data_IF_598306476898
#
_entry.id   IF_598306476898
#
_cell.length_a   1.000
_cell.length_b   1.000
_cell.length_c   1.000
_cell.angle_alpha   90.00
_cell.angle_beta   90.00
_cell.angle_gamma   90.00
#
_symmetry.space_group_name_H-M   'P 1'
#
loop_
_entity.id
_entity.type
_entity.pdbx_description
1 polymer ?
#
# COMPACT_ATOMS: atom_id res chain seq x y z
N UNK A 1 -51.70 -2.50 -7.73
CA UNK A 1 -49.87 -2.54 -7.01
C UNK A 1 -49.21 -2.03 -7.70
N UNK A 2 -48.43 -0.34 -7.25
CA UNK A 2 -47.52 0.48 -8.03
C UNK A 2 -46.38 -0.13 -7.42
N UNK A 3 -45.49 -0.89 -7.80
CA UNK A 3 -44.15 -1.31 -7.82
C UNK A 3 -43.35 0.43 -8.36
N UNK A 4 -43.09 0.82 -6.98
CA UNK A 4 -42.06 1.64 -6.65
C UNK A 4 -41.20 1.14 -7.09
N UNK A 5 -40.13 1.42 -8.22
CA UNK A 5 -38.68 1.08 -8.12
C UNK A 5 -37.97 2.14 -7.79
N UNK A 6 -37.31 1.45 -6.81
CA UNK A 6 -36.48 2.31 -5.75
C UNK A 6 -35.19 2.61 -6.93
N UNK A 7 -34.64 3.74 -6.97
CA UNK A 7 -33.19 4.17 -7.77
C UNK A 7 -32.46 3.52 -6.94
N UNK A 8 -31.58 3.05 -7.89
CA UNK A 8 -30.20 2.36 -7.83
C UNK A 8 -29.53 3.77 -7.46
N UNK A 9 -29.09 3.62 -6.12
CA UNK A 9 -27.87 4.50 -5.28
C UNK A 9 -26.54 4.83 -6.15
N UNK A 10 -26.38 5.50 -6.86
CA UNK A 10 -25.18 5.25 -7.22
C UNK A 10 -24.45 6.52 -7.25
N UNK A 11 -23.04 6.73 -7.14
CA UNK A 11 -21.88 8.15 -7.19
C UNK A 11 -23.10 9.20 -7.61
N UNK A 12 -23.24 8.99 -9.04
CA UNK A 12 -24.07 10.04 -9.76
C UNK A 12 -25.34 10.30 -9.83
N UNK A 13 -25.81 9.72 -9.01
CA UNK A 13 -27.10 9.61 -8.24
C UNK A 13 -27.48 10.73 -7.43
N UNK A 14 -26.17 10.31 -6.37
CA UNK A 14 -25.71 11.40 -5.11
C UNK A 14 -25.07 13.02 -5.42
N UNK A 15 -24.40 13.13 -6.64
CA UNK A 15 -23.77 13.96 -7.02
C UNK A 15 -25.13 14.99 -8.14
N UNK A 16 -25.97 14.47 -8.73
CA UNK A 16 -27.09 15.22 -9.02
C UNK A 16 -27.82 15.78 -7.74
N UNK A 17 -28.16 15.50 -6.66
CA UNK A 17 -28.18 15.81 -5.40
C UNK A 17 -27.88 17.28 -4.86
N UNK A 18 -26.59 16.86 -4.36
CA UNK A 18 -25.66 17.70 -3.43
C UNK A 18 -23.93 17.92 -3.96
N UNK A 19 -23.64 18.71 -4.10
CA UNK A 19 -22.37 18.97 -4.09
C UNK A 19 -20.96 17.62 -3.78
N UNK A 20 -19.97 17.59 -3.84
CA UNK A 20 -18.81 16.75 -3.06
C UNK A 20 -18.43 17.39 -2.15
N UNK A 21 -18.34 18.49 -2.49
CA UNK A 21 -17.98 19.43 -0.74
C UNK A 21 -19.35 19.53 0.24
N UNK A 22 -20.28 19.60 0.00
CA UNK A 22 -21.67 19.42 1.25
C UNK A 22 -21.73 17.94 1.63
N UNK A 23 -21.39 17.07 0.68
CA UNK A 23 -21.14 15.65 1.23
C UNK A 23 -19.97 15.38 2.53
N UNK A 24 -18.39 16.32 1.87
CA UNK A 24 -17.11 15.94 2.67
C UNK A 24 -17.36 16.92 4.14
N UNK A 25 -17.68 17.91 3.67
CA UNK A 25 -18.11 19.14 4.80
C UNK A 25 -18.96 18.68 6.13
N UNK A 26 -20.22 17.25 5.55
CA UNK A 26 -21.09 17.11 6.88
C UNK A 26 -20.61 15.92 7.31
N UNK A 27 -19.61 14.90 6.36
CA UNK A 27 -19.17 13.98 7.26
C UNK A 27 -17.84 14.13 7.69
N UNK A 28 -16.86 15.41 7.49
CA UNK A 28 -16.08 15.82 8.53
C UNK A 28 -15.89 16.60 9.08
N UNK A 29 -17.00 17.49 9.27
CA UNK A 29 -17.33 18.55 10.00
C UNK A 29 -16.68 19.97 10.04
N UNK A 30 -15.91 20.48 8.86
CA UNK A 30 -14.72 21.31 8.60
C UNK A 30 -15.20 21.59 7.06
N UNK A 31 -14.74 22.83 6.62
CA UNK A 31 -15.33 23.53 5.38
C UNK A 31 -14.30 22.86 4.27
N UNK A 32 -14.57 22.67 3.16
CA UNK A 32 -13.85 22.05 2.34
C UNK A 32 -13.23 23.95 1.49
N UNK A 33 -11.70 23.95 2.33
CA UNK A 33 -10.77 24.95 1.65
C UNK A 33 -9.27 24.61 1.14
N UNK A 34 -8.69 25.60 0.87
CA UNK A 34 -7.47 25.40 0.45
C UNK A 34 -6.68 25.65 1.59
N UNK A 35 -5.42 25.29 2.00
CA UNK A 35 -4.49 25.17 2.90
C UNK A 35 -4.22 23.75 3.62
N UNK A 36 -3.06 23.88 5.02
CA UNK A 36 -3.09 22.63 5.54
C UNK A 36 -4.28 22.84 6.60
N UNK A 37 -5.00 21.61 7.95
CA UNK A 37 -5.14 21.50 8.66
C UNK A 37 -5.25 20.36 9.48
N UNK A 38 -5.35 20.13 10.44
CA UNK A 38 -5.46 19.31 11.69
C UNK A 38 -6.60 18.07 10.84
N UNK A 39 -6.24 16.46 10.99
CA UNK A 39 -7.30 15.92 10.71
C UNK A 39 -8.12 15.60 11.42
N UNK A 40 -10.04 15.37 11.17
CA UNK A 40 -10.66 15.06 11.24
C UNK A 40 -11.50 13.93 11.73
N UNK A 41 -10.35 13.30 11.13
CA UNK A 41 -10.49 11.49 11.34
C UNK A 41 -9.84 11.01 12.69
N UNK A 42 -9.05 11.44 12.89
CA UNK A 42 -8.16 10.82 14.32
C UNK A 42 -7.59 12.40 14.96
N UNK A 43 -6.70 12.21 15.98
CA UNK A 43 -6.11 12.84 17.27
C UNK A 43 -5.11 13.38 16.36
N UNK A 44 -4.90 14.81 16.34
CA UNK A 44 -3.91 15.50 15.07
C UNK A 44 -3.37 16.64 15.71
N UNK A 45 -1.91 16.57 16.13
CA UNK A 45 -1.30 17.98 16.90
C UNK A 45 -0.80 18.75 15.97
N UNK A 46 -0.45 18.51 15.13
CA UNK A 46 -0.29 19.49 13.39
C UNK A 46 -0.99 19.02 12.39
N UNK A 47 -1.23 20.18 11.66
CA UNK A 47 -1.57 20.37 10.54
C UNK A 47 -1.29 19.12 9.46
N UNK A 48 -1.93 18.31 9.08
CA UNK A 48 -1.64 17.36 8.01
C UNK A 48 -2.44 16.19 7.12
N UNK A 49 -3.18 17.60 6.99
CA UNK A 49 -4.05 17.37 5.73
C UNK A 49 -4.80 18.27 4.95
N UNK A 50 -5.61 17.75 3.93
CA UNK A 50 -5.76 19.03 2.60
C UNK A 50 -6.44 18.38 2.17
N UNK A 51 -7.52 18.90 1.28
CA UNK A 51 -8.28 19.41 0.01
C UNK A 51 -7.58 19.86 -1.13
N UNK A 52 -7.33 18.79 -2.47
CA UNK A 52 -7.26 18.86 -3.78
C UNK A 52 -8.83 18.48 -4.61
N UNK A 53 -8.67 18.81 -5.58
CA UNK A 53 -9.16 18.26 -7.09
C UNK A 53 -8.45 17.78 -7.93
N UNK A 54 -8.61 16.29 -7.85
CA UNK A 54 -7.61 15.80 -8.74
C UNK A 54 -7.94 15.98 -10.43
N UNK A 55 -7.50 15.09 -11.11
CA UNK A 55 -7.59 15.05 -12.54
C UNK A 55 -9.12 14.51 -13.21
N UNK A 56 -9.76 14.02 -12.37
CA UNK A 56 -11.45 13.32 -12.70
C UNK A 56 -12.20 14.41 -12.06
N UNK A 57 -11.80 15.33 -11.50
CA UNK A 57 -12.47 16.58 -11.05
C UNK A 57 -13.24 15.88 -9.75
N UNK A 58 -12.84 14.87 -8.90
CA UNK A 58 -13.43 14.76 -7.69
C UNK A 58 -12.54 15.51 -6.54
N UNK A 59 -13.21 15.90 -5.68
CA UNK A 59 -12.56 16.54 -4.36
C UNK A 59 -11.95 15.36 -3.83
N UNK A 60 -10.89 15.24 -2.98
CA UNK A 60 -10.27 14.53 -2.80
C UNK A 60 -9.83 14.95 -0.97
N UNK A 61 -10.12 14.72 -0.14
CA UNK A 61 -9.40 14.73 1.50
C UNK A 61 -8.15 13.50 1.36
N UNK A 62 -7.12 14.50 1.72
CA UNK A 62 -5.93 13.94 1.77
C UNK A 62 -5.52 14.03 3.13
N UNK A 63 -5.44 12.74 3.84
CA UNK A 63 -4.49 12.70 5.53
C UNK A 63 -2.88 12.42 5.32
N UNK A 64 -1.87 12.77 5.04
CA UNK A 64 -0.70 12.67 5.00
C UNK A 64 -0.10 12.09 5.99
N UNK A 65 -0.55 12.46 7.30
CA UNK A 65 0.17 11.06 8.70
C UNK A 65 -0.71 10.06 8.98
N UNK A 66 -2.22 10.31 8.51
CA UNK A 66 -3.01 9.00 8.26
C UNK A 66 -2.87 7.86 7.44
N UNK A 67 -2.21 8.36 6.13
CA UNK A 67 -1.99 7.43 5.05
C UNK A 67 -3.57 6.87 4.81
N UNK A 68 -4.02 8.18 4.28
CA UNK A 68 -5.43 7.85 3.74
C UNK A 68 -5.57 9.61 2.90
N UNK A 69 -6.27 9.09 1.78
CA UNK A 69 -6.82 9.84 0.99
C UNK A 69 -7.98 9.29 0.09
N UNK A 70 -9.31 10.33 -0.29
CA UNK A 70 -10.19 9.60 -1.29
C UNK A 70 -11.20 10.85 -0.88
N UNK A 71 -12.27 10.42 -1.99
CA UNK A 71 -13.56 11.11 -2.36
C UNK A 71 -14.48 11.02 -0.42
N UNK A 72 -15.59 11.91 -1.49
CA UNK A 72 -16.73 11.65 -0.01
C UNK A 72 -16.93 10.79 0.29
N UNK A 73 -17.32 9.52 -0.78
CA UNK A 73 -17.66 8.27 -0.52
C UNK A 73 -16.28 7.35 0.52
N UNK A 74 -15.25 7.50 0.02
CA UNK A 74 -14.49 6.76 0.61
C UNK A 74 -14.18 7.59 2.06
N UNK A 75 -14.51 8.42 2.04
CA UNK A 75 -14.33 9.10 4.10
C UNK A 75 -15.53 8.50 4.76
N UNK A 76 -16.66 8.33 4.28
CA UNK A 76 -17.60 8.00 4.54
C UNK A 76 -17.56 5.86 5.16
N UNK A 77 -16.73 5.38 4.12
CA UNK A 77 -15.81 4.53 4.02
C UNK A 77 -15.49 3.79 4.87
N UNK A 78 -14.11 4.96 5.20
CA UNK A 78 -13.30 5.08 6.15
C UNK A 78 -14.11 5.42 7.76
N UNK A 79 -14.96 6.35 7.83
CA UNK A 79 -15.29 7.13 8.84
C UNK A 79 -16.45 5.94 10.16
N UNK A 80 -17.30 4.97 8.63
CA UNK A 80 -18.31 3.80 9.57
C UNK A 80 -17.65 2.31 8.73
N UNK A 81 -16.51 2.80 8.74
CA UNK A 81 -16.03 1.07 8.41
C UNK A 81 -16.77 0.41 7.34
N UNK A 82 -17.44 0.88 6.34
CA UNK A 82 -18.57 0.39 5.17
C UNK A 82 -17.91 -0.22 4.09
N UNK A 83 -18.73 -0.84 3.45
CA UNK A 83 -18.39 -0.97 1.88
C UNK A 83 -18.93 0.09 1.02
N UNK A 84 -18.72 0.18 0.03
CA UNK A 84 -18.56 1.25 -1.07
C UNK A 84 -20.19 1.49 -1.02
N UNK A 85 -20.95 -0.08 -1.04
CA UNK A 85 -22.35 0.30 -1.24
C UNK A 85 -23.27 0.55 -0.12
N UNK A 86 -22.72 0.12 1.02
CA UNK A 86 -23.13 0.50 2.42
C UNK A 86 -23.02 2.12 2.36
N UNK A 87 -21.85 2.55 2.06
CA UNK A 87 -21.52 3.84 2.39
C UNK A 87 -22.93 5.01 1.73
N UNK A 88 -22.80 3.92 -0.12
CA UNK A 88 -23.73 5.13 -0.54
C UNK A 88 -24.90 4.86 -0.32
N UNK A 89 -25.78 4.00 0.79
CA UNK A 89 -26.86 3.72 1.33
C UNK A 89 -26.91 5.02 2.92
N UNK A 90 -25.76 4.57 3.38
CA UNK A 90 -25.54 5.62 4.48
C UNK A 90 -25.71 7.55 4.39
N UNK A 91 -25.21 7.61 2.39
CA UNK A 91 -25.08 8.93 2.19
C UNK A 91 -26.70 9.39 2.00
N UNK A 92 -27.42 8.46 1.06
CA UNK A 92 -28.48 8.48 0.26
C UNK A 92 -29.31 8.94 1.81
N UNK A 93 -29.17 7.76 2.60
CA UNK A 93 -30.45 7.98 3.98
C UNK A 93 -29.96 8.98 5.03
N UNK A 94 -28.91 9.44 5.13
CA UNK A 94 -28.29 11.15 5.77
C UNK A 94 -28.88 12.28 5.20
N UNK A 95 -28.68 12.46 3.67
CA UNK A 95 -28.97 13.65 2.88
C UNK A 95 -30.85 13.31 2.40
N UNK A 96 -31.68 12.34 3.42
CA UNK A 96 -33.25 12.35 2.60
C UNK A 96 -33.62 11.76 1.78
N UNK A 97 -32.71 11.21 0.59
CA UNK A 97 -32.72 10.52 -0.42
C UNK A 97 -33.41 9.45 -0.98
N UNK A 98 -33.26 8.47 0.09
CA UNK A 98 -34.41 7.02 0.57
C UNK A 98 -35.10 7.14 1.41
N UNK A 99 -36.76 6.84 1.20
CA UNK A 99 -37.54 6.49 1.92
C UNK A 99 -37.33 5.34 2.98
N UNK A 100 -36.45 4.99 3.77
CA UNK A 100 -36.49 3.76 4.56
C UNK A 100 -37.48 3.22 5.47
N UNK A 101 -38.03 2.53 5.75
CA UNK A 101 -39.22 2.36 6.43
C UNK A 101 -38.95 1.94 7.89
N UNK A 102 -37.75 1.82 8.03
CA UNK A 102 -36.61 0.95 9.55
C UNK A 102 -35.65 1.88 9.94
N UNK A 103 -35.60 3.17 9.51
CA UNK A 103 -34.44 3.91 10.06
C UNK A 103 -35.11 5.39 10.55
N UNK A 104 -35.96 5.51 11.63
CA UNK A 104 -36.65 6.39 12.73
C UNK A 104 -35.36 8.01 11.98
N UNK A 105 -35.80 9.33 11.75
CA UNK A 105 -34.94 10.61 11.57
C UNK A 105 -34.11 10.50 12.87
N UNK A 106 -32.88 10.23 13.08
CA UNK A 106 -31.49 10.71 13.77
C UNK A 106 -31.11 11.77 13.20
N UNK A 107 -32.47 12.85 13.51
CA UNK A 107 -31.66 13.96 13.45
C UNK A 107 -30.67 14.98 14.37
N UNK A 108 -31.26 14.22 15.86
CA UNK A 108 -30.37 14.24 16.49
C UNK A 108 -29.32 13.73 17.46
N UNK A 109 -28.92 12.63 16.78
CA UNK A 109 -27.68 11.63 16.54
C UNK A 109 -26.18 11.93 16.12
N UNK A 110 -26.71 12.39 15.54
CA UNK A 110 -25.01 13.11 14.74
C UNK A 110 -23.64 13.38 15.04
N UNK A 111 -24.07 14.32 16.45
CA UNK A 111 -23.09 14.60 17.12
C UNK A 111 -22.84 13.76 18.15
N UNK A 112 -23.63 12.56 18.71
CA UNK A 112 -23.29 11.43 19.59
C UNK A 112 -22.58 10.63 18.94
N UNK A 113 -22.93 10.47 17.62
CA UNK A 113 -22.00 9.31 16.58
C UNK A 113 -20.30 9.87 16.76
N UNK A 114 -20.57 11.13 16.23
CA UNK A 114 -18.98 11.41 15.89
C UNK A 114 -18.22 12.10 17.29
N UNK A 115 -18.85 12.11 18.91
CA UNK A 115 -18.23 12.08 19.90
C UNK A 115 -18.00 10.69 20.39
N UNK A 116 -18.52 9.33 20.15
CA UNK A 116 -18.13 8.30 20.06
C UNK A 116 -16.74 7.55 19.42
N UNK A 117 -16.04 8.54 19.14
CA UNK A 117 -14.77 8.63 17.93
C UNK A 117 -14.19 8.55 19.29
N UNK A 118 -14.39 7.74 20.19
CA UNK A 118 -12.64 7.52 20.93
C UNK A 118 -11.82 6.39 20.33
N UNK A 119 -10.83 6.50 20.25
CA UNK A 119 -10.03 5.75 20.07
C UNK A 119 -10.34 4.83 19.12
N UNK A 120 -10.84 4.24 18.20
CA UNK A 120 -10.76 3.02 17.39
C UNK A 120 -9.31 2.88 17.09
N UNK A 121 -8.64 1.77 18.02
CA UNK A 121 -7.52 1.44 17.99
C UNK A 121 -7.59 1.04 16.04
N UNK A 122 -6.33 0.48 15.59
CA UNK A 122 -6.43 0.08 14.22
C UNK A 122 -7.40 -1.24 13.86
N UNK A 123 -7.85 -1.20 12.74
CA UNK A 123 -8.87 -1.85 12.16
C UNK A 123 -8.72 -3.11 12.84
N UNK A 124 -9.68 -4.28 13.28
CA UNK A 124 -9.73 -5.61 13.22
C UNK A 124 -10.47 -5.93 12.26
N UNK A 125 -8.41 -6.90 11.47
CA UNK A 125 -8.73 -7.88 10.46
C UNK A 125 -8.91 -9.50 10.53
N UNK A 126 -9.71 -9.87 10.41
CA UNK A 126 -10.04 -11.20 10.37
C UNK A 126 -10.48 -11.95 9.14
N UNK A 127 -9.73 -12.92 9.23
CA UNK A 127 -9.39 -13.75 7.99
C UNK A 127 -10.21 -15.38 8.41
N UNK A 128 -11.14 -15.73 7.24
CA UNK A 128 -11.05 -17.01 6.99
C UNK A 128 -10.24 -17.84 5.70
N UNK A 129 -9.40 -18.15 6.80
CA UNK A 129 -8.19 -19.21 5.81
C UNK A 129 -8.76 -19.89 4.90
N UNK A 130 -8.29 -20.58 3.47
CA UNK A 130 -8.43 -21.92 2.49
C UNK A 130 -7.23 -22.08 1.96
N UNK A 131 -7.33 -23.81 1.93
CA UNK A 131 -5.88 -23.59 0.94
C UNK A 131 -5.69 -23.11 -0.39
N UNK A 132 -4.81 -23.24 -0.84
CA UNK A 132 -4.16 -22.51 -1.65
C UNK A 132 -4.97 -23.50 -3.16
N UNK A 133 -5.62 -23.31 -3.77
CA UNK A 133 -6.17 -24.00 -5.29
C UNK A 133 -5.01 -24.12 -6.40
N UNK A 134 -4.85 -25.45 -7.12
CA UNK A 134 -4.13 -25.37 -7.85
C UNK A 134 -3.54 -24.14 -8.78
N UNK A 135 -4.78 -23.25 -9.62
CA UNK A 135 -4.36 -22.03 -10.23
C UNK A 135 -3.96 -20.91 -9.55
N UNK A 136 -4.09 -20.80 -7.92
CA UNK A 136 -3.89 -19.86 -7.35
C UNK A 136 -1.81 -20.56 -6.91
N UNK A 137 -1.59 -21.70 -7.02
CA UNK A 137 -0.25 -22.13 -6.82
C UNK A 137 0.61 -21.86 -7.89
N UNK A 138 -0.41 -21.98 -9.69
CA UNK A 138 0.64 -21.80 -10.53
C UNK A 138 0.86 -20.50 -10.97
N UNK A 139 -0.20 -19.11 -10.75
CA UNK A 139 -0.62 -18.27 -10.71
C UNK A 139 1.38 -17.68 -9.56
N UNK A 140 1.27 -17.85 -8.73
CA UNK A 140 2.50 -17.81 -7.36
C UNK A 140 3.68 -17.86 -8.18
N UNK A 141 3.52 -19.88 -8.90
CA UNK A 141 5.00 -19.99 -9.43
C UNK A 141 5.18 -19.48 -10.64
N UNK A 142 4.45 -18.87 -11.34
CA UNK A 142 4.37 -17.67 -12.32
C UNK A 142 5.95 -16.57 -12.09
N UNK A 143 5.73 -16.45 -10.71
CA UNK A 143 6.43 -15.12 -10.33
C UNK A 143 7.74 -16.02 -9.71
N UNK A 144 7.62 -17.81 -9.47
CA UNK A 144 9.46 -18.32 -9.05
C UNK A 144 8.97 -18.28 -7.38
N UNK A 145 7.59 -18.16 -7.11
CA UNK A 145 7.24 -18.35 -5.72
C UNK A 145 6.33 -19.44 -5.63
N UNK A 146 6.99 -20.39 -4.59
CA UNK A 146 6.70 -21.75 -4.66
C UNK A 146 5.81 -22.29 -3.18
N UNK A 147 5.26 -22.96 -3.15
CA UNK A 147 4.46 -22.81 -1.73
C UNK A 147 5.59 -22.57 -0.38
N UNK A 148 6.48 -23.65 -0.18
CA UNK A 148 7.25 -22.93 0.66
C UNK A 148 8.14 -21.81 0.86
N UNK A 149 8.09 -21.21 -0.31
CA UNK A 149 8.08 -19.32 0.41
C UNK A 149 6.94 -18.76 0.55
N UNK A 150 5.76 -19.00 0.43
CA UNK A 150 4.51 -18.48 0.92
C UNK A 150 4.24 -19.07 2.09
N UNK A 151 4.85 -20.07 2.95
CA UNK A 151 4.63 -20.66 3.96
C UNK A 151 5.78 -19.69 4.96
N UNK A 152 6.91 -19.32 4.24
CA UNK A 152 7.91 -18.95 4.86
C UNK A 152 7.35 -17.13 4.80
N UNK A 153 6.85 -16.72 4.23
CA UNK A 153 6.70 -15.51 4.23
C UNK A 153 5.28 -15.35 4.77
N UNK A 154 4.80 -16.10 5.66
CA UNK A 154 3.40 -16.09 5.89
C UNK A 154 2.01 -15.43 5.15
N UNK A 155 2.29 -16.07 3.54
CA UNK A 155 1.00 -15.86 2.55
C UNK A 155 0.00 -16.64 3.00
N UNK A 156 -1.51 -16.07 2.82
CA UNK A 156 -2.27 -17.27 3.11
C UNK A 156 -3.38 -16.79 1.86
N UNK A 157 -3.87 -18.10 1.39
CA UNK A 157 -5.19 -18.08 0.73
C UNK A 157 -6.17 -17.71 1.99
N UNK A 158 -6.98 -16.45 1.19
CA UNK A 158 -8.02 -16.33 1.99
C UNK A 158 -9.70 -16.31 1.23
N UNK A 159 -10.58 -17.31 2.11
CA UNK A 159 -12.08 -17.63 1.76
C UNK A 159 -12.91 -16.27 1.88
N UNK A 160 -12.56 -15.63 3.04
CA UNK A 160 -13.58 -14.54 3.33
C UNK A 160 -12.62 -13.57 4.54
N UNK A 161 -12.97 -12.27 4.76
CA UNK A 161 -12.27 -11.37 5.38
C UNK A 161 -13.94 -10.48 5.81
N UNK A 162 -13.62 -9.99 7.12
CA UNK A 162 -14.01 -9.50 7.69
C UNK A 162 -12.82 -7.91 8.38
N UNK A 163 -13.71 -7.20 8.66
CA UNK A 163 -13.15 -5.80 9.44
C UNK A 163 -14.32 -5.95 10.52
N UNK A 164 -13.68 -5.30 11.80
CA UNK A 164 -14.32 -5.36 13.24
C UNK A 164 -15.57 -5.67 13.19
N UNK A 165 -15.42 -7.46 12.86
CA UNK A 165 -16.32 -8.50 13.13
C UNK A 165 -17.36 -8.17 11.88
N UNK A 166 -17.22 -7.41 10.58
CA UNK A 166 -18.25 -7.32 10.03
C UNK A 166 -17.62 -7.71 8.43
N UNK A 167 -18.77 -8.70 7.52
CA UNK A 167 -17.74 -9.01 6.63
C UNK A 167 -17.99 -8.18 5.87
N UNK A 168 -16.47 -8.42 4.88
CA UNK A 168 -16.13 -7.35 3.27
C UNK A 168 -15.78 -7.49 2.85
N UNK A 169 -15.47 -9.01 2.34
CA UNK A 169 -15.30 -9.50 0.90
C UNK A 169 -14.91 -10.62 1.23
N UNK A 170 -15.03 -12.33 -0.13
CA UNK A 170 -14.97 -13.12 -0.47
C UNK A 170 -14.08 -13.53 -1.63
N UNK A 171 -12.90 -14.05 -1.64
CA UNK A 171 -12.49 -14.48 -2.46
C UNK A 171 -13.41 -15.76 -3.78
N UNK A 172 -12.94 -15.56 -5.05
CA UNK A 172 -13.23 -16.39 -5.61
C UNK A 172 -12.12 -16.69 -7.23
N UNK A 173 -12.38 -18.06 -8.11
CA UNK A 173 -11.81 -18.26 -8.93
C UNK A 173 -11.51 -16.72 -9.84
N UNK A 174 -11.66 -16.34 -9.73
CA UNK A 174 -11.63 -14.63 -11.18
C UNK A 174 -10.75 -13.83 -10.25
N UNK A 175 -10.97 -13.58 -8.64
CA UNK A 175 -10.70 -12.43 -7.57
C UNK A 175 -10.06 -13.22 -6.47
N UNK A 176 -9.16 -14.05 -6.61
CA UNK A 176 -8.76 -14.54 -5.56
C UNK A 176 -8.04 -13.58 -4.30
N UNK A 177 -8.20 -13.97 -2.75
CA UNK A 177 -7.74 -12.83 -1.93
C UNK A 177 -6.26 -13.36 -1.10
N UNK A 178 -4.79 -12.69 -0.92
CA UNK A 178 -4.34 -13.19 -0.05
C UNK A 178 -4.06 -12.46 0.77
N UNK A 179 -3.68 -12.90 1.85
CA UNK A 179 -3.35 -12.60 3.53
C UNK A 179 -1.83 -12.31 3.97
N UNK A 180 -1.31 -11.02 3.82
CA UNK A 180 0.20 -11.50 4.62
C UNK A 180 -0.04 -11.18 6.17
N UNK A 181 0.83 -12.71 6.65
CA UNK A 181 0.61 -12.13 8.55
C UNK A 181 1.76 -11.82 8.78
N UNK A 182 2.01 -10.61 9.67
CA UNK A 182 3.05 -9.81 10.38
C UNK A 182 3.35 -11.01 11.98
N UNK A 183 2.06 -11.07 12.42
CA UNK A 183 1.82 -11.45 13.93
C UNK A 183 0.58 -11.02 14.96
N UNK A 184 1.01 -10.55 15.84
CA UNK A 184 -0.32 -10.23 17.05
C UNK A 184 0.56 -8.99 17.70
N UNK A 185 -0.31 -8.10 18.03
CA UNK A 185 0.66 -6.93 18.78
C UNK A 185 -1.20 -6.26 19.15
N UNK A 186 -1.08 -6.09 20.86
CA UNK A 186 -2.20 -5.51 21.47
C UNK A 186 -3.70 -6.24 21.30
N UNK A 187 -3.23 -7.88 21.55
CA UNK A 187 -4.45 -8.75 20.90
C UNK A 187 -5.24 -8.55 20.05
N UNK A 188 -4.53 -7.59 18.48
CA UNK A 188 -4.75 -7.83 17.45
C UNK A 188 -3.95 -8.43 16.43
N UNK A 189 -4.58 -9.24 15.18
CA UNK A 189 -3.74 -9.74 14.19
C UNK A 189 -3.28 -8.59 13.27
N UNK A 190 -1.96 -8.83 12.89
CA UNK A 190 -1.51 -7.73 12.05
C UNK A 190 -1.44 -8.74 10.33
N UNK A 191 -2.77 -7.95 10.31
CA UNK A 191 -3.08 -8.55 8.16
C UNK A 191 -2.19 -6.94 7.48
N UNK A 192 -2.13 -7.71 6.21
CA UNK A 192 -2.03 -7.21 4.90
C UNK A 192 -2.57 -7.77 3.56
N UNK A 193 -3.70 -7.22 3.36
CA UNK A 193 -4.63 -8.48 2.20
C UNK A 193 -4.09 -7.33 1.42
N UNK A 194 -4.19 -8.36 0.41
CA UNK A 194 -3.62 -8.06 -1.36
C UNK A 194 -4.49 -8.52 -2.26
N UNK A 195 -5.42 -7.94 -2.97
CA UNK A 195 -6.42 -8.21 -4.23
C UNK A 195 -5.72 -7.80 -5.25
N UNK A 196 -5.23 -8.81 -6.07
CA UNK A 196 -4.39 -8.99 -7.02
C UNK A 196 -4.92 -8.37 -8.29
N UNK A 197 -6.39 -8.80 -8.45
CA UNK A 197 -7.32 -8.38 -9.81
C UNK A 197 -8.17 -6.73 -9.38
N UNK A 198 -8.19 -6.53 -8.67
CA UNK A 198 -8.22 -4.93 -8.46
C UNK A 198 -7.58 -4.14 -8.68
N UNK A 199 -8.20 -2.98 -9.88
CA UNK A 199 -7.52 -1.87 -10.35
C UNK A 199 -6.80 -0.68 -9.12
N UNK A 200 -7.77 -0.25 -8.17
CA UNK A 200 -7.77 0.62 -7.07
C UNK A 200 -7.55 -0.13 -6.10
N UNK A 201 -7.49 0.58 -4.99
CA UNK A 201 -7.65 -0.14 -3.17
C UNK A 201 -6.83 -1.70 -3.30
N UNK A 202 -5.35 -1.56 -4.02
CA UNK A 202 -5.21 -3.48 -4.01
C UNK A 202 -4.70 -3.60 -3.16
N UNK A 203 -4.63 -3.14 -2.04
CA UNK A 203 -4.22 -3.23 -0.63
C UNK A 203 -5.10 -3.02 1.00
N UNK A 204 -5.60 -3.85 1.65
CA UNK A 204 -6.27 -3.52 2.85
C UNK A 204 -5.23 -3.78 3.79
N UNK A 205 -4.87 -3.38 5.26
CA UNK A 205 -3.96 -3.10 5.89
C UNK A 205 -3.84 -2.36 7.26
N UNK A 206 -4.15 -3.38 8.50
CA UNK A 206 -3.52 -3.22 9.93
C UNK A 206 -2.35 -2.54 10.25
N UNK A 207 -1.33 -2.95 9.02
CA UNK A 207 0.23 -2.87 9.56
C UNK A 207 0.44 -1.43 9.42
N UNK A 208 1.41 -1.12 10.50
CA UNK A 208 1.73 0.46 10.77
C UNK A 208 2.66 0.48 9.65
N UNK A 209 2.53 2.01 9.22
CA UNK A 209 3.47 2.57 7.83
C UNK A 209 5.09 2.08 8.32
N UNK A 210 5.21 2.08 9.55
CA UNK A 210 7.03 1.61 10.04
C UNK A 210 7.06 0.51 9.53
N UNK A 211 6.60 -0.55 9.20
CA UNK A 211 6.92 -2.23 8.77
C UNK A 211 7.22 -2.41 7.66
N UNK A 212 8.30 -3.16 7.47
CA UNK A 212 9.11 -3.60 6.45
C UNK A 212 8.83 -4.98 6.33
N UNK A 213 8.22 -4.95 4.84
CA UNK A 213 8.06 -6.29 4.41
C UNK A 213 9.39 -7.20 3.85
N UNK A 214 9.78 -8.43 4.58
CA UNK A 214 10.93 -9.09 4.34
C UNK A 214 11.79 -9.23 5.20
N UNK A 215 11.96 -8.25 5.98
CA UNK A 215 12.42 -8.07 7.37
C UNK A 215 13.35 -9.37 8.27
N UNK A 216 12.22 -9.64 8.10
CA UNK A 216 12.36 -11.03 9.53
C UNK A 216 12.92 -12.67 8.42
N UNK A 217 13.14 -12.20 7.01
CA UNK A 217 13.55 -13.45 6.44
C UNK A 217 15.08 -13.25 5.85
N UNK A 218 15.35 -11.54 5.98
CA UNK A 218 16.79 -11.50 5.69
C UNK A 218 17.59 -12.45 6.42
N UNK A 219 18.70 -13.27 5.96
CA UNK A 219 20.24 -13.90 6.52
C UNK A 219 20.72 -12.82 7.58
N UNK A 220 21.60 -13.10 8.20
CA UNK A 220 22.31 -12.60 8.84
C UNK A 220 23.57 -11.55 8.22
N UNK A 221 24.22 -12.02 7.38
CA UNK A 221 24.83 -11.07 6.49
C UNK A 221 24.40 -11.59 4.91
N UNK A 222 25.13 -11.06 3.63
CA UNK A 222 25.16 -10.71 2.53
C UNK A 222 26.18 -9.73 1.68
N UNK A 223 26.35 -10.10 0.47
CA UNK A 223 27.20 -9.69 -0.63
C UNK A 223 26.24 -8.33 -0.85
N UNK A 224 24.82 -8.62 -1.24
CA UNK A 224 23.46 -7.76 -1.71
C UNK A 224 22.04 -7.77 -1.39
N UNK A 225 21.89 -6.13 -0.72
CA UNK A 225 20.12 -6.53 -0.32
C UNK A 225 19.74 -5.45 -1.31
N UNK A 226 18.55 -5.75 -1.58
CA UNK A 226 17.80 -5.13 -2.70
C UNK A 226 16.58 -4.84 -1.52
N UNK A 227 16.08 -3.27 -2.11
CA UNK A 227 14.95 -2.56 -1.29
C UNK A 227 14.24 -2.11 -2.89
N UNK A 228 12.62 -2.89 -2.49
CA UNK A 228 11.38 -3.23 -3.31
C UNK A 228 10.44 -2.59 -2.86
N UNK A 229 9.16 -2.56 -3.66
CA UNK A 229 8.12 -2.02 -3.26
C UNK A 229 6.74 -2.99 -3.06
N UNK A 230 7.38 -3.76 -3.05
CA UNK A 230 6.31 -5.08 -2.47
C UNK A 230 6.81 -6.34 -2.09
N UNK A 231 5.97 -7.03 -0.78
CA UNK A 231 6.10 -8.43 -0.97
C UNK A 231 6.07 -9.52 -1.58
N UNK A 232 5.35 -9.55 -3.30
CA UNK A 232 5.45 -10.12 -4.42
C UNK A 232 6.88 -10.16 -4.56
N UNK A 233 7.84 -8.90 -4.83
CA UNK A 233 8.91 -8.61 -5.40
C UNK A 233 9.72 -8.98 -4.37
N UNK A 234 9.78 -8.84 -3.14
CA UNK A 234 10.47 -9.74 -2.03
C UNK A 234 10.59 -11.12 -2.24
N UNK A 235 9.53 -11.76 -2.41
CA UNK A 235 9.60 -13.36 -2.25
C UNK A 235 10.11 -13.41 -4.08
N UNK A 236 9.88 -12.72 -4.72
CA UNK A 236 10.12 -13.65 -6.10
C UNK A 236 11.96 -13.55 -6.17
N UNK A 237 12.74 -11.96 -5.33
CA UNK A 237 14.46 -12.00 -5.36
C UNK A 237 14.53 -13.09 -4.52
N UNK A 238 13.46 -13.45 -3.12
CA UNK A 238 13.97 -14.86 -2.41
C UNK A 238 13.88 -16.06 -3.37
N UNK A 239 12.94 -16.28 -4.27
CA UNK A 239 13.28 -17.38 -4.96
C UNK A 239 14.20 -17.55 -5.52
N UNK A 240 15.32 -16.75 -6.18
CA UNK A 240 16.75 -15.94 -6.91
C UNK A 240 17.60 -15.91 -5.81
N UNK A 241 17.69 -16.65 -4.49
CA UNK A 241 18.67 -16.49 -3.28
C UNK A 241 19.64 -15.02 -3.20
N UNK A 242 18.07 -14.38 -3.38
CA UNK A 242 18.46 -12.68 -3.23
C UNK A 242 18.38 -11.90 -1.89
N UNK A 243 18.76 -11.34 -0.92
CA UNK A 243 18.03 -10.83 -0.02
C UNK A 243 16.99 -9.64 -0.47
N UNK A 244 15.83 -9.23 0.20
CA UNK A 244 15.21 -8.06 -0.55
C UNK A 244 13.97 -8.02 0.67
N UNK A 245 14.18 -6.35 0.92
CA UNK A 245 13.10 -5.83 2.32
C UNK A 245 12.17 -5.33 0.97
N UNK A 246 10.88 -4.73 1.41
CA UNK A 246 10.35 -3.68 0.77
C UNK A 246 9.44 -2.66 1.80
N UNK A 247 9.88 -1.73 2.10
CA UNK A 247 9.05 -1.01 3.36
C UNK A 247 7.30 -0.40 2.99
N UNK A 248 6.51 -0.31 3.94
CA UNK A 248 5.30 -0.28 3.63
C UNK A 248 4.95 1.14 3.16
N UNK A 249 6.22 1.98 2.46
CA UNK A 249 5.49 3.46 2.22
C UNK A 249 5.58 3.43 1.22
N UNK A 250 5.35 3.99 0.11
CA UNK A 250 6.11 4.72 -1.58
C UNK A 250 7.36 5.59 -1.41
N UNK A 251 7.48 6.25 -0.17
CA UNK A 251 8.22 7.06 0.29
C UNK A 251 9.57 6.05 1.38
N UNK A 252 11.19 5.65 0.89
CA UNK A 252 12.41 5.41 1.42
C UNK A 252 11.81 5.63 3.07
N UNK A 253 11.34 4.75 3.69
CA UNK A 253 11.28 5.32 5.67
C UNK A 253 11.94 4.06 5.91
N UNK A 254 13.19 3.94 6.17
CA UNK A 254 14.41 3.15 6.99
C UNK A 254 14.67 3.78 8.03
N UNK A 255 14.55 3.54 9.54
CA UNK A 255 14.53 3.87 9.92
C UNK A 255 16.59 4.00 10.40
N UNK A 256 17.13 5.29 10.78
CA UNK A 256 18.82 5.22 10.70
C UNK A 256 18.74 4.01 11.13
N UNK A 257 18.81 3.94 12.42
CA UNK A 257 19.23 2.86 13.08
C UNK A 257 19.44 1.56 12.10
N UNK A 258 18.16 1.28 11.78
CA UNK A 258 18.33 -0.04 11.31
C UNK A 258 18.83 0.06 9.66
N UNK A 259 18.80 1.19 8.85
CA UNK A 259 19.70 1.23 7.94
C UNK A 259 21.15 0.96 7.83
N UNK A 260 21.56 1.53 9.24
CA UNK A 260 23.17 1.49 9.89
C UNK A 260 23.49 -0.32 10.03
N UNK A 261 22.97 -0.81 10.33
CA UNK A 261 22.53 -2.31 11.06
C UNK A 261 22.68 -3.01 9.62
N UNK A 262 21.79 -2.81 8.64
CA UNK A 262 21.55 -2.97 7.33
C UNK A 262 22.87 -2.83 6.38
N UNK A 263 24.06 -1.95 6.57
CA UNK A 263 24.53 -1.33 6.17
C UNK A 263 26.34 -2.75 6.35
N UNK A 264 25.87 -2.82 8.10
CA UNK A 264 27.03 -3.82 8.64
C UNK A 264 26.50 -4.85 8.43
N UNK A 265 25.74 -5.12 7.29
CA UNK A 265 25.54 -6.88 6.82
C UNK A 265 25.70 -7.14 5.91
N UNK A 266 25.13 -6.00 5.15
CA UNK A 266 25.15 -6.53 3.12
C UNK A 266 26.81 -5.24 2.96
N UNK A 267 27.40 -5.94 2.45
CA UNK A 267 28.10 -4.94 1.29
C UNK A 267 27.84 -4.24 0.39
N UNK A 268 26.27 -3.96 -0.38
CA UNK A 268 25.93 -3.38 -1.25
C UNK A 268 24.24 -3.67 -0.86
N UNK A 269 23.60 -2.12 -0.84
CA UNK A 269 22.55 -1.58 -0.52
C UNK A 269 21.93 -1.09 -1.85
N UNK A 270 20.94 -1.79 -2.85
CA UNK A 270 20.28 -1.56 -3.78
C UNK A 270 19.27 -1.34 -3.80
N UNK A 271 18.44 -0.25 -4.87
CA UNK A 271 16.79 0.14 -4.64
C UNK A 271 16.31 -0.15 -6.29
N UNK A 272 15.65 -1.08 -6.29
CA UNK A 272 15.44 -1.31 -7.29
C UNK A 272 13.64 -1.24 -7.32
N UNK A 273 12.86 -0.36 -7.93
CA UNK A 273 11.59 -0.20 -8.03
C UNK A 273 10.99 -0.55 -9.81
N UNK A 274 9.22 0.19 -9.32
CA UNK A 274 8.31 -0.28 -10.71
C UNK A 274 9.08 0.96 -11.52
N UNK A 275 9.22 0.20 -12.95
CA UNK A 275 9.80 1.14 -14.01
C UNK A 275 8.52 2.02 -14.67
N UNK A 276 7.94 2.62 -13.46
CA UNK A 276 6.94 3.64 -14.38
C UNK A 276 7.50 5.37 -13.54
N UNK A 277 6.43 6.51 -14.09
CA UNK A 277 7.35 7.42 -13.75
C UNK A 277 7.27 7.54 -12.53
N UNK A 278 6.23 7.22 -11.78
CA UNK A 278 6.44 7.67 -10.68
C UNK A 278 7.74 6.68 -9.60
N UNK A 279 8.19 5.38 -10.18
CA UNK A 279 9.21 4.61 -9.03
C UNK A 279 10.36 5.38 -9.73
N UNK A 280 10.69 5.58 -11.05
CA UNK A 280 12.00 6.03 -11.66
C UNK A 280 11.98 7.25 -10.67
N UNK A 281 11.30 8.48 -10.69
CA UNK A 281 10.84 9.44 -9.85
C UNK A 281 11.31 9.41 -8.32
N UNK A 282 10.80 8.24 -7.34
CA UNK A 282 10.88 8.20 -6.45
C UNK A 282 12.76 7.75 -6.44
N UNK A 283 13.30 6.44 -7.32
CA UNK A 283 14.34 6.13 -7.28
C UNK A 283 15.53 7.17 -7.57
N UNK A 284 15.10 8.49 -8.21
CA UNK A 284 16.13 9.67 -8.98
C UNK A 284 16.30 10.25 -7.30
N UNK A 285 15.19 10.41 -6.89
CA UNK A 285 14.95 11.26 -4.75
C UNK A 285 15.79 10.64 -4.26
N UNK A 286 15.71 9.03 -4.15
CA UNK A 286 16.33 8.21 -3.30
C UNK A 286 18.16 8.52 -3.22
N UNK A 287 18.29 8.13 -4.77
CA UNK A 287 19.50 8.26 -4.91
C UNK A 287 20.40 9.48 -4.66
N UNK A 288 19.29 10.57 -4.47
CA UNK A 288 20.38 12.14 -4.28
C UNK A 288 20.47 11.70 -2.84
N UNK A 289 19.10 11.60 -2.12
CA UNK A 289 19.21 12.17 -0.42
C UNK A 289 20.12 11.03 0.18
N UNK A 290 20.43 9.54 -0.37
CA UNK A 290 21.23 8.58 0.03
C UNK A 290 22.15 8.39 -0.07
N UNK A 291 22.70 8.58 -1.78
CA UNK A 291 23.48 7.98 -2.45
C UNK A 291 23.43 6.68 -2.68
N UNK A 292 22.13 5.91 -2.46
CA UNK A 292 22.45 4.37 -2.79
C UNK A 292 21.87 4.09 -4.28
N UNK A 293 22.47 2.83 -4.60
CA UNK A 293 22.95 2.50 -5.87
C UNK A 293 21.59 2.17 -6.16
N UNK A 294 20.57 3.28 -7.38
CA UNK A 294 19.42 2.38 -8.10
C UNK A 294 19.79 1.67 -9.31
N UNK A 295 18.95 0.45 -9.14
CA UNK A 295 18.78 -0.38 -10.36
C UNK A 295 17.49 -0.14 -11.07
N UNK A 296 17.90 -0.17 -12.38
CA UNK A 296 16.54 -0.13 -13.34
C UNK A 296 16.49 -1.18 -14.37
N UNK A 297 15.53 -2.04 -14.30
CA UNK A 297 14.69 -3.14 -15.45
C UNK A 297 14.72 -2.22 -17.00
N UNK A 298 15.83 -2.51 -17.85
CA UNK A 298 15.75 -1.54 -18.80
C UNK A 298 14.41 -1.51 -19.48
N UNK A 299 14.11 -0.77 -20.43
CA UNK A 299 12.55 -0.38 -20.62
C UNK A 299 12.57 -1.28 -22.26
N UNK A 300 13.41 -1.83 -22.99
CA UNK A 300 13.39 -2.95 -23.97
C UNK A 300 12.84 -4.17 -23.66
N UNK A 301 12.53 -4.65 -22.42
CA UNK A 301 12.53 -6.08 -21.45
C UNK A 301 10.78 -5.71 -21.33
N UNK A 302 10.42 -4.54 -21.37
CA UNK A 302 8.99 -4.20 -21.54
C UNK A 302 8.28 -5.64 -20.05
N UNK A 303 8.97 -4.89 -19.08
CA UNK A 303 8.80 -5.36 -17.77
C UNK A 303 8.32 -4.24 -16.79
N UNK A 304 7.10 -4.20 -15.78
CA UNK A 304 7.04 -3.08 -15.02
C UNK A 304 7.90 -3.22 -13.86
N UNK A 305 8.18 -4.41 -13.16
CA UNK A 305 8.76 -4.66 -12.07
C UNK A 305 9.60 -6.06 -12.14
N UNK A 306 10.15 -6.68 -10.86
CA UNK A 306 10.93 -7.81 -10.86
C UNK A 306 10.03 -8.75 -11.19
N UNK A 307 8.83 -9.11 -10.75
CA UNK A 307 8.33 -10.23 -10.62
C UNK A 307 7.46 -10.41 -11.82
N UNK A 308 7.31 -9.12 -12.80
CA UNK A 308 6.87 -9.33 -14.14
C UNK A 308 7.83 -9.80 -14.93
N UNK A 309 9.25 -9.19 -14.77
CA UNK A 309 10.63 -9.56 -15.75
C UNK A 309 11.06 -10.85 -15.15
N UNK A 310 10.64 -11.51 -13.97
CA UNK A 310 10.69 -12.98 -13.57
C UNK A 310 9.39 -13.48 -14.12
N UNK A 311 8.71 -13.60 -14.43
CA UNK A 311 7.54 -14.19 -15.17
C UNK A 311 7.45 -14.23 -16.77
N UNK A 312 8.77 -13.14 -16.89
CA UNK A 312 8.71 -12.98 -18.70
C UNK A 312 10.29 -14.19 -19.04
N UNK A 313 10.83 -13.90 -18.11
CA UNK A 313 12.08 -14.35 -18.60
C UNK A 313 12.69 -15.40 -17.84
N UNK A 314 12.21 -15.90 -16.98
CA UNK A 314 12.43 -17.05 -15.81
C UNK A 314 13.81 -16.62 -14.91
N UNK A 315 13.93 -17.42 -14.17
CA UNK A 315 14.72 -17.74 -13.12
C UNK A 315 16.14 -16.98 -13.45
N UNK A 316 17.19 -17.34 -14.14
CA UNK A 316 18.38 -17.29 -14.98
C UNK A 316 18.18 -15.87 -15.27
N UNK A 317 17.78 -15.47 -16.37
CA UNK A 317 17.67 -14.24 -16.24
C UNK A 317 17.51 -12.86 -15.40
N UNK A 318 16.45 -12.93 -14.56
CA UNK A 318 16.81 -12.47 -13.26
C UNK A 318 17.55 -12.23 -12.51
N UNK A 319 18.77 -13.33 -12.30
CA UNK A 319 19.80 -13.66 -11.74
C UNK A 319 21.20 -12.55 -12.64
N UNK A 320 20.71 -12.46 -14.03
CA UNK A 320 21.81 -12.05 -14.77
C UNK A 320 21.61 -10.47 -14.60
N UNK A 321 20.40 -10.13 -15.03
CA UNK A 321 19.99 -9.05 -15.32
C UNK A 321 20.52 -8.19 -13.33
N UNK A 322 20.02 -8.76 -12.02
CA UNK A 322 20.25 -8.53 -11.09
C UNK A 322 22.58 -8.19 -10.67
N UNK A 323 22.93 -9.31 -11.33
CA UNK A 323 24.13 -9.37 -11.12
C UNK A 323 24.86 -8.49 -11.99
N UNK A 324 24.55 -8.02 -13.47
CA UNK A 324 25.24 -7.39 -14.30
C UNK A 324 24.94 -5.79 -13.78
N UNK A 325 23.86 -5.18 -13.00
CA UNK A 325 23.33 -4.33 -12.16
C UNK A 325 24.76 -3.98 -11.42
N UNK A 326 24.43 -5.16 -10.06
CA UNK A 326 25.24 -4.81 -9.42
C UNK A 326 26.71 -4.77 -9.69
N UNK A 327 27.33 -5.18 -10.20
CA UNK A 327 29.05 -5.61 -10.87
C UNK A 327 28.78 -4.17 -11.79
N UNK A 328 28.18 -3.54 -12.31
CA UNK A 328 28.21 -2.34 -12.95
C UNK A 328 28.33 -1.15 -11.81
N UNK A 329 27.34 -0.95 -11.22
CA UNK A 329 27.59 -0.17 -9.95
C UNK A 329 28.53 -0.05 -8.70
N UNK A 330 29.42 -1.26 -8.89
CA UNK A 330 30.48 -1.64 -7.92
C UNK A 330 31.51 -1.43 -8.73
N UNK A 331 31.91 -1.36 -9.52
CA UNK A 331 32.81 -0.91 -10.49
C UNK A 331 32.93 0.69 -10.48
N UNK A 332 31.71 1.69 -10.95
CA UNK A 332 31.77 3.09 -11.03
C UNK A 332 31.91 3.71 -9.86
N UNK A 333 31.64 2.62 -8.41
CA UNK A 333 31.61 3.23 -6.80
C UNK A 333 33.15 3.79 -6.86
N UNK A 334 33.97 2.67 -7.71
CA UNK A 334 35.35 2.79 -6.89
C UNK A 334 36.33 3.54 -7.95
N UNK A 335 36.18 3.54 -8.94
CA UNK A 335 36.42 4.48 -10.13
C UNK A 335 36.15 5.81 -9.84
N UNK A 336 35.07 6.23 -8.95
CA UNK A 336 34.40 7.80 -8.35
C UNK A 336 36.02 7.49 -7.14
N UNK A 337 35.87 6.74 -6.48
CA UNK A 337 36.75 6.68 -4.84
C UNK A 337 38.22 7.10 -5.28
N UNK A 338 38.65 6.24 -6.78
CA UNK A 338 39.97 6.43 -7.11
C UNK A 338 40.24 7.91 -7.57
N UNK A 339 39.47 8.40 -8.76
CA UNK A 339 39.55 9.73 -8.76
C UNK A 339 39.14 10.86 -7.86
N UNK A 340 38.91 10.87 -6.75
CA UNK A 340 38.92 11.63 -5.08
C UNK A 340 39.98 11.56 -5.06
N UNK A 341 40.42 10.23 -4.78
CA UNK A 341 41.18 10.22 -3.46
C UNK A 341 43.07 10.55 -5.17
N UNK A 342 43.24 10.74 -5.80
CA UNK A 342 43.48 11.22 -7.34
C UNK A 342 43.76 12.29 -7.01
N UNK A 343 42.33 13.46 -6.51
CA UNK A 343 42.44 14.54 -7.00
C UNK A 343 42.66 15.14 -5.62
N UNK A 344 42.60 14.92 -4.36
CA UNK A 344 42.93 15.04 -3.06
C UNK A 344 44.82 15.06 -3.06
N UNK A 345 44.87 13.84 -3.28
CA UNK A 345 46.97 14.04 -3.55
C UNK A 345 47.44 14.77 -4.51
N UNK A 346 46.68 15.92 -5.31
CA UNK A 346 47.15 16.55 -6.30
C UNK A 346 47.09 18.07 -5.78
N UNK A 347 46.28 18.21 -4.47
CA UNK A 347 46.26 19.24 -3.79
C UNK A 347 46.88 19.84 -2.76
N UNK A 348 47.92 18.12 -2.34
CA UNK A 348 48.64 18.37 -0.78
C UNK A 348 50.20 17.99 -1.71
N UNK A 349 50.27 18.02 -3.07
CA UNK A 349 51.72 18.24 -3.61
C UNK A 349 52.19 19.79 -4.34
#
# INVERSE_FOLDING_TARGET
>A
MQFTIEPTITKDYLLSKYSQETYMEYYLGIPVKKGLFKSPLRIDDHPTCSFYVNKSGDVIFNDFKGDFYGNFISVVMRKFSCTYHQALKIIANDFGLISSPHLKKNKGKINERAEKFEETGPASIQIEMQDFSQKELEWWASYGITPPILKKFRVYSCKSIFLNGNYFASSNEQSPIYGYYKGKKDGLELWRIYFPKRKSYRFLSNWSAKMIQGLDQLPKKGKVLVITKSLKDVMTFYSCGIPAIAPNSENLFIPQTLFDELKSRFEHICVLYDNDLAGVSNMKKIRKDTGLICLMIPRSYGAKDISDFHKKYGHKKTLELIQEGVNYYGRRARETKEETHRSVCKEEG
#
